data_IF_473278912732
#
_entry.id   IF_473278912732
#
_cell.length_a   1.000
_cell.length_b   1.000
_cell.length_c   1.000
_cell.angle_alpha   90.00
_cell.angle_beta   90.00
_cell.angle_gamma   90.00
#
_symmetry.space_group_name_H-M   'P 1'
#
loop_
_entity.id
_entity.type
_entity.pdbx_description
1 polymer ?
#
# COMPACT_ATOMS: atom_id res chain seq x y z
N UNK A 1 -1.51 -16.35 30.95
CA UNK A 1 -0.16 -16.19 29.80
C UNK A 1 -0.84 -17.06 28.38
N UNK A 2 -1.72 -18.18 28.18
CA UNK A 2 -2.07 -18.96 27.62
C UNK A 2 -3.01 -17.90 26.66
N UNK A 3 -3.72 -17.29 27.31
CA UNK A 3 -4.69 -16.46 26.19
C UNK A 3 -4.00 -15.30 25.71
N UNK A 4 -3.24 -14.60 25.70
CA UNK A 4 -2.56 -13.92 25.20
C UNK A 4 -1.66 -14.28 23.80
N UNK A 5 -1.02 -15.41 24.18
CA UNK A 5 -0.32 -16.00 23.18
C UNK A 5 -1.57 -16.76 21.90
N UNK A 6 -2.48 -17.20 22.52
CA UNK A 6 -3.75 -17.70 21.49
C UNK A 6 -4.57 -16.29 20.72
N UNK A 7 -4.69 -15.40 21.38
CA UNK A 7 -5.34 -14.23 20.74
C UNK A 7 -3.91 -13.32 19.44
N UNK A 8 -3.17 -13.64 19.69
CA UNK A 8 -1.84 -13.34 18.59
C UNK A 8 -2.28 -14.28 17.47
N UNK A 9 -1.89 -15.49 18.32
CA UNK A 9 -1.94 -16.58 16.79
C UNK A 9 -3.23 -16.27 16.28
N UNK A 10 -4.76 -16.45 16.89
CA UNK A 10 -5.54 -16.14 16.18
C UNK A 10 -5.77 -15.05 15.23
N UNK A 11 -5.54 -13.64 15.76
CA UNK A 11 -5.23 -12.84 15.03
C UNK A 11 -3.78 -12.94 13.62
N UNK A 12 -3.04 -13.55 13.92
CA UNK A 12 -2.29 -13.43 12.79
C UNK A 12 -2.93 -14.67 12.21
N UNK A 13 -3.50 -15.77 12.79
CA UNK A 13 -4.23 -17.04 11.31
C UNK A 13 -5.24 -16.24 10.84
N UNK A 14 -5.92 -14.80 11.32
CA UNK A 14 -6.78 -14.05 10.79
C UNK A 14 -6.22 -12.97 9.59
N UNK A 15 -5.01 -13.05 10.06
CA UNK A 15 -4.57 -12.03 8.78
C UNK A 15 -3.89 -12.56 7.61
N UNK A 16 -3.73 -14.21 8.14
CA UNK A 16 -2.71 -15.04 7.07
C UNK A 16 -4.06 -15.50 6.17
N UNK A 17 -5.30 -15.99 6.62
CA UNK A 17 -6.59 -16.71 5.92
C UNK A 17 -6.72 -16.09 4.90
N UNK A 18 -6.41 -15.10 4.28
CA UNK A 18 -7.09 -14.60 3.54
C UNK A 18 -6.09 -14.65 2.20
N UNK A 19 -6.77 -14.99 1.31
CA UNK A 19 -6.54 -15.26 0.19
C UNK A 19 -5.60 -14.01 -0.52
N UNK A 20 -6.07 -13.16 0.11
CA UNK A 20 -6.29 -11.64 -0.23
C UNK A 20 -4.72 -10.80 0.35
N UNK A 21 -3.94 -11.53 0.62
CA UNK A 21 -2.54 -10.84 1.60
C UNK A 21 -1.14 -11.39 0.62
N UNK A 22 -1.40 -12.82 0.03
CA UNK A 22 -0.51 -12.84 -0.94
C UNK A 22 -0.58 -12.00 -2.04
N UNK A 23 -2.30 -11.75 -2.27
CA UNK A 23 -2.53 -11.13 -3.48
C UNK A 23 -2.01 -10.21 -3.85
N UNK A 24 -1.89 -9.52 -2.71
CA UNK A 24 -1.76 -8.37 -2.32
C UNK A 24 -0.02 -7.89 -2.39
N UNK A 25 0.38 -8.51 -2.08
CA UNK A 25 1.98 -8.95 -2.12
C UNK A 25 2.63 -9.15 -3.77
N UNK A 26 1.86 -10.10 -4.05
CA UNK A 26 1.99 -9.66 -5.85
C UNK A 26 1.52 -9.16 -6.35
N UNK A 27 0.82 -8.22 -5.84
CA UNK A 27 0.56 -6.70 -6.70
C UNK A 27 1.28 -6.01 -6.53
N UNK A 28 1.60 -5.80 -5.71
CA UNK A 28 2.66 -4.49 -5.16
C UNK A 28 3.90 -4.90 -5.74
N UNK A 29 4.35 -5.86 -5.60
CA UNK A 29 5.37 -6.28 -6.47
C UNK A 29 5.57 -6.07 -8.01
N UNK A 30 4.51 -6.64 -8.48
CA UNK A 30 4.17 -6.41 -9.92
C UNK A 30 3.62 -4.91 -10.31
N UNK A 31 3.44 -3.99 -9.67
CA UNK A 31 2.77 -2.93 -9.87
C UNK A 31 3.96 -1.92 -9.40
N UNK A 32 5.10 -1.87 -9.06
CA UNK A 32 6.61 -1.56 -8.69
C UNK A 32 7.29 -1.92 -10.27
N UNK A 33 7.50 -3.19 -10.60
CA UNK A 33 8.04 -3.46 -11.55
C UNK A 33 7.69 -2.84 -12.70
N UNK A 34 6.36 -2.65 -13.22
CA UNK A 34 5.58 -2.24 -14.09
C UNK A 34 5.72 -0.61 -14.06
N UNK A 35 5.28 0.00 -13.28
CA UNK A 35 5.63 1.56 -12.44
C UNK A 35 7.28 2.07 -12.96
N UNK A 36 8.44 0.87 -12.41
CA UNK A 36 9.75 1.43 -12.72
C UNK A 36 10.09 1.23 -14.28
N UNK A 37 9.19 0.24 -14.58
CA UNK A 37 9.55 0.02 -16.53
C UNK A 37 9.28 1.14 -17.13
N UNK A 38 7.93 1.54 -16.78
CA UNK A 38 7.09 2.88 -17.61
C UNK A 38 7.54 4.22 -17.63
N UNK A 39 8.12 4.47 -15.96
CA UNK A 39 8.86 5.25 -15.83
C UNK A 39 9.77 5.21 -17.06
N UNK A 40 10.65 4.63 -16.48
CA UNK A 40 12.42 4.70 -17.25
C UNK A 40 12.01 4.88 -19.12
N UNK A 41 11.04 3.88 -19.27
CA UNK A 41 10.31 4.04 -20.96
C UNK A 41 10.26 5.40 -21.48
N UNK A 42 9.31 6.20 -20.93
CA UNK A 42 8.72 7.41 -20.76
C UNK A 42 9.43 8.62 -20.94
N UNK A 43 10.04 8.60 -19.91
CA UNK A 43 10.81 9.93 -19.46
C UNK A 43 12.64 9.73 -19.42
N UNK A 44 13.02 8.41 -19.78
CA UNK A 44 14.37 8.16 -19.78
C UNK A 44 15.03 8.80 -18.50
N UNK A 45 14.49 8.73 -17.33
CA UNK A 45 14.54 7.91 -15.72
C UNK A 45 15.50 6.96 -15.95
N UNK A 46 16.78 7.25 -14.59
CA UNK A 46 17.14 6.20 -13.83
C UNK A 46 16.15 5.26 -12.99
N UNK A 47 16.28 4.08 -13.58
CA UNK A 47 15.43 2.99 -12.59
C UNK A 47 15.59 3.09 -11.08
N UNK A 48 16.86 4.04 -10.94
CA UNK A 48 16.99 4.54 -8.99
C UNK A 48 15.27 5.69 -9.05
N UNK A 49 15.58 6.35 -9.77
CA UNK A 49 14.64 7.78 -9.79
C UNK A 49 13.20 7.06 -10.12
N UNK A 50 12.65 6.46 -11.13
CA UNK A 50 11.58 5.49 -10.87
C UNK A 50 11.00 4.34 -9.70
N UNK A 51 12.03 3.92 -9.02
CA UNK A 51 11.67 3.29 -8.29
C UNK A 51 11.44 3.84 -7.15
N UNK A 52 11.60 5.52 -7.25
CA UNK A 52 11.27 6.32 -5.40
C UNK A 52 10.27 7.14 -6.20
N UNK A 53 10.08 7.16 -7.20
CA UNK A 53 8.44 7.81 -7.77
C UNK A 53 7.50 6.48 -7.80
N UNK A 54 7.30 5.31 -7.81
CA UNK A 54 6.61 4.29 -7.96
C UNK A 54 6.32 3.85 -6.60
N UNK A 55 7.44 4.26 -5.01
CA UNK A 55 7.06 4.15 -3.45
C UNK A 55 6.75 5.28 -3.32
N UNK A 56 6.88 6.79 -3.50
CA UNK A 56 6.62 8.07 -3.09
C UNK A 56 5.19 7.98 -3.74
N UNK A 57 4.75 8.42 -4.90
CA UNK A 57 4.09 8.88 -5.75
C UNK A 57 2.92 8.33 -5.04
N UNK A 58 2.46 6.70 -4.34
CA UNK A 58 1.75 6.24 -3.75
C UNK A 58 0.94 6.55 -2.47
N UNK A 59 2.24 6.61 -1.64
CA UNK A 59 2.48 7.03 -0.18
C UNK A 59 1.74 8.45 -0.19
N UNK A 60 2.25 9.54 -1.11
CA UNK A 60 1.46 11.27 -1.00
C UNK A 60 -0.01 10.93 -1.41
N UNK A 61 0.03 10.26 -2.13
CA UNK A 61 -1.90 10.16 -2.52
C UNK A 61 -2.45 9.76 -1.66
N UNK A 62 -2.33 9.21 -0.78
CA UNK A 62 -2.95 8.11 0.32
C UNK A 62 -3.09 9.39 1.58
N UNK A 63 -1.96 10.14 1.65
CA UNK A 63 -2.12 11.13 2.54
C UNK A 63 -2.55 12.32 1.85
N UNK A 64 -2.97 12.45 0.91
CA UNK A 64 -3.38 13.44 0.43
C UNK A 64 -5.44 12.91 0.19
N UNK A 65 -5.63 11.65 0.01
CA UNK A 65 -6.42 10.93 0.45
C UNK A 65 -6.98 10.98 1.56
N UNK A 66 -6.41 11.05 2.64
CA UNK A 66 -6.78 10.95 4.25
C UNK A 66 -7.12 12.12 4.95
N UNK A 67 -6.38 13.42 4.21
CA UNK A 67 -6.74 14.72 4.32
C UNK A 67 -7.95 15.11 3.81
N UNK A 68 -8.02 14.53 2.36
CA UNK A 68 -9.56 15.07 1.46
C UNK A 68 -10.57 14.65 2.45
N UNK A 69 -10.76 13.20 3.15
CA UNK A 69 -11.41 12.18 3.29
C UNK A 69 -11.67 13.14 4.68
N UNK A 70 -11.00 13.52 5.36
CA UNK A 70 -11.01 13.89 6.87
C UNK A 70 -11.74 15.44 6.58
N UNK A 71 -11.64 16.03 5.69
CA UNK A 71 -11.87 17.55 5.66
C UNK A 71 -13.58 17.32 5.22
N UNK A 72 -13.85 16.08 4.27
CA UNK A 72 -14.80 16.10 3.68
C UNK A 72 -16.01 15.47 4.71
N UNK A 73 -15.56 14.13 5.30
CA UNK A 73 -16.35 14.48 7.12
C UNK A 73 -16.52 15.21 7.82
N UNK A 74 -15.74 16.23 7.57
CA UNK A 74 -16.13 17.42 8.91
C UNK A 74 -17.08 18.13 8.20
N UNK A 75 -16.79 18.55 6.91
CA UNK A 75 -17.81 19.47 5.85
C UNK A 75 -19.35 18.51 5.80
N UNK A 76 -19.81 17.79 5.49
CA UNK A 76 -20.62 16.87 6.12
C UNK A 76 -21.03 16.56 7.21
N UNK A 77 -20.69 16.94 8.56
CA UNK A 77 -20.92 16.53 9.40
C UNK A 77 -21.48 15.02 9.75
N UNK A 78 -20.65 14.20 9.36
CA UNK A 78 -20.80 12.36 9.54
C UNK A 78 -19.46 12.07 10.63
#
# INVERSE_FOLDING_TARGET
MTEFTQGIQNAFRKILSGSSLALALIYTAGHVVIAMSVVTLLTGASLWEAGAVALVEPSINGVWFYILHTGWKRLKGI
#
